data_IF_878094568579
#
_entry.id   IF_878094568579
#
_cell.length_a   1.000
_cell.length_b   1.000
_cell.length_c   1.000
_cell.angle_alpha   90.00
_cell.angle_beta   90.00
_cell.angle_gamma   90.00
#
_symmetry.space_group_name_H-M   'P 1'
#
loop_
_entity.id
_entity.type
_entity.pdbx_description
1 polymer ?
#
# COMPACT_ATOMS: atom_id res chain seq x y z
N UNK A 1 -26.00 -37.60 -6.62
CA UNK A 1 -24.58 -36.95 -6.91
C UNK A 1 -25.14 -35.66 -7.25
N UNK A 2 -24.81 -34.39 -6.02
CA UNK A 2 -25.64 -32.96 -6.65
C UNK A 2 -24.35 -32.47 -7.90
N UNK A 3 -25.01 -31.75 -9.06
CA UNK A 3 -24.53 -31.31 -10.52
C UNK A 3 -23.62 -30.32 -10.00
N UNK A 4 -22.72 -30.37 -10.36
CA UNK A 4 -21.68 -29.30 -10.29
C UNK A 4 -22.40 -28.42 -11.01
N UNK A 5 -23.15 -27.80 -12.02
CA UNK A 5 -24.00 -26.95 -12.51
C UNK A 5 -25.67 -26.05 -11.79
N UNK A 6 -26.02 -27.27 -10.26
CA UNK A 6 -26.40 -26.65 -9.62
C UNK A 6 -25.63 -25.99 -8.34
N UNK A 7 -24.71 -26.86 -7.54
CA UNK A 7 -24.17 -26.16 -6.48
C UNK A 7 -23.14 -24.74 -6.50
N UNK A 8 -22.52 -25.06 -7.87
CA UNK A 8 -21.28 -24.04 -8.30
C UNK A 8 -22.29 -22.50 -7.87
N UNK A 9 -23.12 -22.09 -8.99
CA UNK A 9 -23.86 -20.96 -8.52
C UNK A 9 -24.37 -20.96 -6.93
N UNK A 10 -24.76 -21.84 -7.09
CA UNK A 10 -25.35 -21.70 -5.12
C UNK A 10 -24.18 -21.14 -4.42
N UNK A 11 -23.18 -22.17 -4.39
CA UNK A 11 -21.98 -21.57 -3.73
C UNK A 11 -21.25 -20.36 -3.93
N UNK A 12 -21.49 -19.85 -4.93
CA UNK A 12 -20.89 -18.49 -5.60
C UNK A 12 -21.72 -17.01 -5.02
N UNK A 13 -23.16 -17.84 -5.18
CA UNK A 13 -23.99 -16.96 -4.40
C UNK A 13 -23.75 -16.40 -2.94
N UNK A 14 -23.92 -17.73 -2.31
CA UNK A 14 -23.38 -17.48 -1.10
C UNK A 14 -22.00 -16.70 -0.46
N UNK A 15 -21.19 -17.15 -1.44
CA UNK A 15 -19.65 -16.24 -0.87
C UNK A 15 -19.40 -14.34 -1.68
N UNK A 16 -20.61 -14.83 -2.52
CA UNK A 16 -20.76 -13.43 -3.27
C UNK A 16 -21.48 -12.84 -1.85
N UNK A 17 -22.20 -12.69 -1.32
CA UNK A 17 -23.42 -12.73 -0.10
C UNK A 17 -22.42 -12.40 0.97
N UNK A 18 -21.21 -12.88 1.57
CA UNK A 18 -20.76 -12.45 2.59
C UNK A 18 -20.69 -11.01 2.81
N UNK A 19 -20.47 -10.17 4.24
CA UNK A 19 -20.08 -9.11 4.44
C UNK A 19 -18.40 -8.92 4.08
N UNK A 20 -17.79 -9.84 4.61
CA UNK A 20 -16.33 -9.97 4.30
C UNK A 20 -15.73 -9.44 2.83
N UNK A 21 -16.31 -9.76 1.67
CA UNK A 21 -16.08 -9.77 0.39
C UNK A 21 -15.57 -8.20 -0.05
N UNK A 22 -16.52 -7.14 0.60
CA UNK A 22 -16.21 -6.04 0.33
C UNK A 22 -15.25 -5.68 1.61
N UNK A 23 -14.72 -6.02 2.16
CA UNK A 23 -13.63 -5.35 3.19
C UNK A 23 -12.34 -6.24 2.35
N UNK A 24 -12.32 -7.27 1.60
CA UNK A 24 -11.08 -8.29 1.02
C UNK A 24 -11.27 -7.21 -0.20
N UNK A 25 -12.28 -6.83 -0.89
CA UNK A 25 -11.80 -5.52 -1.89
C UNK A 25 -10.93 -4.32 -1.62
N UNK A 26 -11.48 -3.86 -0.58
CA UNK A 26 -10.99 -2.65 -0.06
C UNK A 26 -9.90 -2.64 0.44
N UNK A 27 -9.32 -3.93 1.32
CA UNK A 27 -8.13 -4.49 1.26
C UNK A 27 -7.29 -4.40 0.26
N UNK A 28 -7.53 -4.86 -0.83
CA UNK A 28 -6.73 -4.91 -2.25
C UNK A 28 -6.74 -3.85 -3.01
N UNK A 29 -7.68 -3.15 -3.07
CA UNK A 29 -7.62 -2.03 -3.27
C UNK A 29 -6.35 -0.93 -2.98
N UNK A 30 -6.50 -1.14 -1.32
CA UNK A 30 -5.29 -0.40 -0.38
C UNK A 30 -3.83 -0.93 -0.37
N UNK A 31 -3.96 -2.41 -1.02
CA UNK A 31 -2.58 -3.06 -1.20
C UNK A 31 -1.93 -2.29 -2.24
N UNK A 32 -2.91 -2.35 -3.77
CA UNK A 32 -2.12 -2.14 -4.90
C UNK A 32 -2.06 -0.67 -4.92
N UNK A 33 -2.33 0.15 -3.89
CA UNK A 33 -2.19 1.65 -3.90
C UNK A 33 -0.64 1.74 -3.15
N UNK A 34 -0.61 0.69 -2.20
CA UNK A 34 0.26 0.41 -1.42
C UNK A 34 2.13 -0.01 -2.00
N UNK A 35 1.71 -0.48 -2.86
CA UNK A 35 2.43 -1.20 -4.12
C UNK A 35 2.90 0.01 -4.70
N UNK A 36 2.11 0.75 -5.28
CA UNK A 36 2.01 1.80 -6.20
C UNK A 36 2.98 2.42 -6.14
N UNK A 37 2.70 2.87 -4.63
CA UNK A 37 3.53 4.02 -3.57
C UNK A 37 5.01 3.54 -3.30
N UNK A 38 5.30 2.08 -3.09
CA UNK A 38 6.87 1.63 -3.11
C UNK A 38 7.60 1.33 -3.95
N UNK A 39 6.68 0.90 -5.89
CA UNK A 39 7.39 0.94 -6.77
C UNK A 39 7.83 1.85 -7.25
N UNK A 40 6.78 3.12 -7.13
CA UNK A 40 7.56 4.42 -7.39
C UNK A 40 8.52 5.02 -6.58
N UNK A 41 8.48 5.06 -5.14
CA UNK A 41 9.97 4.82 -4.25
C UNK A 41 10.99 4.33 -4.49
N UNK A 42 11.27 2.70 -4.66
CA UNK A 42 12.09 2.43 -5.18
C UNK A 42 12.43 2.52 -6.75
N UNK A 43 11.68 2.85 -7.84
CA UNK A 43 12.22 3.57 -8.81
C UNK A 43 12.96 4.72 -9.08
N UNK A 44 12.35 5.76 -8.02
CA UNK A 44 13.19 7.22 -7.45
C UNK A 44 14.49 7.28 -6.97
N UNK A 45 14.51 5.81 -5.75
CA UNK A 45 15.91 5.89 -5.25
C UNK A 45 16.87 5.46 -6.12
N UNK A 46 16.72 4.51 -7.11
CA UNK A 46 17.29 3.79 -7.90
C UNK A 46 17.48 4.86 -9.21
N UNK A 47 17.00 5.36 -9.47
CA UNK A 47 17.38 6.84 -10.57
C UNK A 47 18.45 8.15 -9.67
N UNK A 48 17.96 8.28 -8.28
CA UNK A 48 19.30 8.94 -7.63
C UNK A 48 20.72 8.31 -7.22
N UNK A 49 20.44 6.75 -6.90
CA UNK A 49 21.62 5.78 -6.62
C UNK A 49 22.64 5.64 -7.58
N UNK A 50 21.90 6.26 -9.38
CA UNK A 50 22.77 6.00 -10.23
C UNK A 50 23.50 7.03 -11.10
N UNK A 51 23.61 8.43 -9.29
CA UNK A 51 24.61 9.49 -9.34
C UNK A 51 25.04 9.65 -7.78
N UNK A 52 24.38 9.23 -6.80
CA UNK A 52 24.84 9.45 -5.29
C UNK A 52 25.52 8.02 -5.26
N UNK A 53 26.70 8.58 -4.38
CA UNK A 53 27.78 7.46 -3.60
C UNK A 53 28.38 7.23 -5.42
N UNK A 54 28.72 7.62 -6.08
CA UNK A 54 29.61 7.29 -7.41
C UNK A 54 30.73 8.49 -7.52
N UNK A 55 31.69 8.13 -8.22
CA UNK A 55 33.05 9.09 -8.40
C UNK A 55 32.53 9.12 -9.92
N UNK A 56 31.20 9.76 -10.45
CA UNK A 56 30.51 10.45 -11.81
C UNK A 56 30.27 12.03 -11.66
N UNK A 57 30.90 12.94 -12.74
CA UNK A 57 30.84 14.44 -12.15
C UNK A 57 29.12 14.62 -12.60
N UNK A 58 28.62 15.58 -12.07
CA UNK A 58 27.35 16.59 -12.54
C UNK A 58 27.76 16.21 -14.39
N UNK A 59 28.50 16.99 -14.62
CA UNK A 59 28.66 16.35 -16.46
C UNK A 59 28.57 15.69 -17.44
N UNK A 60 29.23 14.71 -16.91
CA UNK A 60 29.17 13.15 -17.13
C UNK A 60 27.46 12.50 -16.96
N UNK A 61 27.08 13.10 -16.58
CA UNK A 61 25.31 12.43 -16.11
C UNK A 61 24.35 12.91 -17.34
N UNK A 62 23.62 11.76 -18.03
CA UNK A 62 22.94 11.44 -19.26
C UNK A 62 21.86 13.50 -19.12
N UNK A 63 21.95 13.87 -20.21
CA UNK A 63 21.04 15.86 -20.27
C UNK A 63 19.98 15.72 -19.66
N UNK A 64 19.13 14.17 -19.63
CA UNK A 64 17.52 13.58 -18.97
C UNK A 64 17.76 13.38 -18.13
N UNK A 65 18.85 13.45 -17.19
CA UNK A 65 18.82 12.42 -15.52
C UNK A 65 18.04 13.66 -14.88
N UNK A 66 18.59 14.89 -14.60
CA UNK A 66 17.55 15.97 -13.78
C UNK A 66 16.08 15.93 -13.93
N UNK A 67 15.27 15.82 -15.47
CA UNK A 67 14.15 15.72 -15.83
C UNK A 67 13.17 14.58 -15.60
N UNK A 68 14.17 13.09 -15.59
CA UNK A 68 13.77 12.26 -15.35
C UNK A 68 13.56 11.83 -13.75
N UNK A 69 14.42 12.40 -13.09
CA UNK A 69 14.61 12.84 -11.70
C UNK A 69 13.18 13.74 -11.20
N UNK A 70 12.71 14.93 -11.46
CA UNK A 70 11.47 15.11 -11.63
C UNK A 70 10.44 14.64 -11.89
N UNK A 71 10.35 13.65 -12.60
CA UNK A 71 9.10 13.15 -13.40
C UNK A 71 8.91 11.88 -12.70
N UNK A 72 10.18 10.94 -11.55
CA UNK A 72 9.71 9.95 -10.77
C UNK A 72 9.53 10.88 -9.36
N UNK A 73 10.13 11.58 -9.07
CA UNK A 73 9.40 12.43 -7.82
C UNK A 73 7.97 12.31 -8.04
N UNK A 74 7.57 13.15 -9.17
CA UNK A 74 6.07 13.61 -9.31
C UNK A 74 5.12 12.38 -9.23
N UNK A 75 5.82 11.39 -9.58
CA UNK A 75 4.94 9.87 -9.52
C UNK A 75 4.58 9.28 -8.16
N UNK A 76 6.11 9.48 -7.52
CA UNK A 76 5.96 9.27 -6.28
C UNK A 76 5.75 10.25 -5.58
N UNK A 77 5.58 11.49 -5.40
CA UNK A 77 4.36 12.22 -4.91
C UNK A 77 2.65 11.92 -5.50
N UNK A 78 2.57 11.43 -6.29
CA UNK A 78 0.89 11.52 -7.09
C UNK A 78 0.68 10.32 -6.24
N UNK A 79 1.50 9.24 -6.56
CA UNK A 79 1.12 7.88 -5.82
C UNK A 79 0.63 7.77 -4.13
N UNK A 80 1.27 8.82 -3.47
CA UNK A 80 1.02 9.01 -2.20
C UNK A 80 0.09 9.62 -1.85
N UNK A 81 -0.70 10.46 -2.93
CA UNK A 81 -1.73 10.92 -2.68
C UNK A 81 -3.06 9.92 -2.57
N UNK A 82 -2.61 9.52 -4.07
CA UNK A 82 -3.63 8.36 -3.98
C UNK A 82 -3.88 7.29 -2.95
N UNK A 83 -2.67 6.72 -2.41
CA UNK A 83 -2.68 6.15 -0.88
C UNK A 83 -3.06 6.73 0.38
N UNK A 84 -3.21 7.65 0.32
CA UNK A 84 -3.93 8.58 1.17
C UNK A 84 -5.47 8.61 0.97
N UNK A 85 -5.42 8.87 -0.25
CA UNK A 85 -7.41 9.03 -0.55
C UNK A 85 -7.75 7.48 -0.72
N UNK A 86 -7.31 6.14 -0.74
CA UNK A 86 -7.91 5.00 -0.52
C UNK A 86 -7.70 5.14 0.73
N UNK A 87 -6.62 5.01 1.74
CA UNK A 87 -6.82 5.17 3.04
C UNK A 87 -7.78 5.51 3.80
N UNK A 88 -7.76 6.76 3.39
CA UNK A 88 -9.67 7.87 3.73
C UNK A 88 -11.16 7.10 3.46
N UNK A 89 -10.95 6.57 2.14
CA UNK A 89 -11.94 5.21 1.93
C UNK A 89 -12.40 4.29 2.76
N UNK A 90 -11.03 3.63 2.96
CA UNK A 90 -10.71 2.37 3.60
C UNK A 90 -11.70 2.94 5.18
N UNK A 91 -11.03 4.14 5.57
CA UNK A 91 -11.36 4.35 7.25
C UNK A 91 -12.65 4.78 7.33
N UNK A 92 -13.47 5.56 6.06
CA UNK A 92 -14.98 5.76 6.22
C UNK A 92 -15.67 4.90 6.01
N UNK A 93 -15.23 3.92 5.09
CA UNK A 93 -16.42 2.59 5.02
C UNK A 93 -16.38 1.48 6.18
N UNK A 94 -15.40 0.85 6.94
CA UNK A 94 -15.04 0.62 7.97
C UNK A 94 -15.84 1.32 9.56
N UNK A 95 -15.30 2.86 9.50
CA UNK A 95 -15.53 3.56 10.86
C UNK A 95 -16.31 4.35 10.39
N UNK A 96 -17.45 4.44 10.00
CA UNK A 96 -18.32 5.48 9.50
C UNK A 96 -19.24 6.38 10.76
N UNK A 97 -19.15 7.69 10.13
CA UNK A 97 -19.87 8.76 10.88
C UNK A 97 -21.51 7.92 12.00
N UNK A 98 -20.49 8.01 13.54
CA UNK A 98 -21.85 7.21 14.21
C UNK A 98 -22.72 8.49 14.18
N UNK A 99 -24.31 8.66 14.74
CA UNK A 99 -25.13 9.17 15.32
C UNK A 99 -24.70 10.19 16.07
N UNK A 100 -23.37 11.06 16.05
CA UNK A 100 -22.67 12.15 16.91
C UNK A 100 -22.91 13.05 16.74
N UNK A 101 -23.56 13.72 17.87
CA UNK A 101 -23.83 15.35 17.94
C UNK A 101 -22.44 16.07 17.82
N UNK A 102 -22.47 17.00 16.42
CA UNK A 102 -21.67 17.97 16.62
C UNK A 102 -20.33 17.94 17.11
N UNK A 103 -19.13 17.06 16.78
CA UNK A 103 -18.44 17.17 16.71
C UNK A 103 -17.44 18.61 16.08
N UNK A 104 -17.20 19.60 16.53
CA UNK A 104 -16.48 21.04 16.08
C UNK A 104 -14.91 20.67 15.86
N UNK A 105 -14.04 21.21 14.64
CA UNK A 105 -12.98 21.14 14.42
C UNK A 105 -12.21 22.18 15.13
N UNK A 106 -11.41 21.83 16.38
CA UNK A 106 -10.44 22.57 16.78
C UNK A 106 -9.47 23.44 16.45
N UNK A 107 -9.22 23.42 15.35
CA UNK A 107 -8.55 24.32 14.30
C UNK A 107 -9.23 25.75 13.45
N UNK A 108 -10.55 25.39 13.13
CA UNK A 108 -11.32 26.59 12.48
C UNK A 108 -12.59 26.95 13.16
N UNK A 109 -12.98 26.05 14.31
CA UNK A 109 -14.16 26.11 15.14
C UNK A 109 -15.74 25.70 14.16
N UNK A 110 -15.95 25.59 13.03
CA UNK A 110 -16.86 24.77 12.00
C UNK A 110 -17.26 23.52 13.02
N UNK A 111 -18.44 23.26 12.89
CA UNK A 111 -18.99 22.25 12.68
C UNK A 111 -18.20 20.80 11.61
N UNK A 112 -17.80 19.77 11.74
CA UNK A 112 -17.29 18.64 11.23
C UNK A 112 -18.34 17.96 11.48
N UNK A 113 -19.42 17.49 10.88
CA UNK A 113 -20.46 16.62 10.45
C UNK A 113 -19.73 15.19 10.25
N UNK A 114 -18.92 15.19 9.48
CA UNK A 114 -18.37 14.08 8.18
C UNK A 114 -17.28 13.27 9.52
N UNK A 115 -16.75 13.43 10.91
CA UNK A 115 -15.65 12.62 11.49
C UNK A 115 -16.29 11.57 12.55
N UNK A 116 -16.00 10.29 12.23
CA UNK A 116 -15.94 9.29 13.64
C UNK A 116 -15.41 9.92 14.47
N UNK A 117 -15.99 9.21 15.74
CA UNK A 117 -15.17 8.87 16.70
C UNK A 117 -13.68 8.42 17.11
N UNK A 118 -13.80 7.46 16.21
CA UNK A 118 -12.55 6.77 15.81
C UNK A 118 -11.61 7.35 15.09
N UNK A 119 -12.30 8.52 13.87
CA UNK A 119 -11.16 9.61 13.21
C UNK A 119 -10.23 10.41 14.11
N UNK A 120 -11.43 10.88 15.37
CA UNK A 120 -10.58 12.01 16.13
C UNK A 120 -10.02 10.84 17.23
N UNK A 121 -10.08 10.07 17.73
CA UNK A 121 -9.76 9.65 18.95
C UNK A 121 -8.34 8.99 18.32
N UNK A 122 -8.42 8.04 17.42
CA UNK A 122 -7.88 6.84 17.23
C UNK A 122 -6.15 7.32 15.89
N UNK A 123 -7.33 7.86 14.77
CA UNK A 123 -6.56 8.37 13.20
C UNK A 123 -5.85 9.43 13.53
N UNK A 124 -6.69 10.38 13.67
CA UNK A 124 -5.77 11.67 13.92
C UNK A 124 -4.63 11.78 14.43
N UNK A 125 -4.46 11.32 15.93
CA UNK A 125 -3.20 11.33 16.89
C UNK A 125 -2.21 10.62 16.53
N UNK A 126 -2.99 9.38 15.64
CA UNK A 126 -1.62 8.36 15.25
C UNK A 126 -0.81 8.96 13.92
N UNK A 127 -1.85 9.93 12.43
CA UNK A 127 -1.48 10.41 12.16
C UNK A 127 -0.52 11.80 12.05
N UNK A 128 -0.81 12.33 13.22
CA UNK A 128 0.01 13.73 13.75
C UNK A 128 1.33 13.07 13.78
N UNK A 129 1.47 11.88 15.16
CA UNK A 129 2.66 11.40 15.57
C UNK A 129 3.62 10.65 14.31
N UNK A 130 3.00 10.64 13.27
CA UNK A 130 4.17 9.66 12.25
C UNK A 130 4.13 10.62 11.33
N UNK A 131 3.21 11.80 10.65
CA UNK A 131 3.02 12.00 9.24
C UNK A 131 2.83 14.02 9.59
N UNK A 132 2.83 14.39 10.57
CA UNK A 132 3.03 15.77 11.10
C UNK A 132 3.99 16.45 11.38
N UNK A 133 5.33 15.74 10.97
CA UNK A 133 6.76 16.43 10.71
C UNK A 133 7.16 17.29 9.60
N UNK A 134 7.37 18.27 10.14
CA UNK A 134 7.39 19.47 8.90
C UNK A 134 7.74 18.97 7.71
N UNK A 135 8.79 17.75 7.29
CA UNK A 135 9.47 17.28 6.50
C UNK A 135 8.16 16.77 5.77
N UNK A 136 7.90 16.19 6.58
CA UNK A 136 6.18 15.19 5.77
C UNK A 136 5.79 16.36 5.16
N UNK A 137 4.73 17.51 6.03
CA UNK A 137 3.86 18.56 5.87
C UNK A 137 4.11 19.40 4.50
N UNK A 138 5.74 19.56 4.32
CA UNK A 138 6.41 19.73 3.08
C UNK A 138 6.34 18.94 2.16
N UNK A 139 6.46 18.12 1.83
CA UNK A 139 6.48 17.08 0.85
C UNK A 139 4.96 16.55 0.41
N UNK A 140 4.27 16.61 1.03
CA UNK A 140 2.67 16.68 0.90
C UNK A 140 2.26 17.44 0.49
N UNK A 141 2.92 18.77 0.59
CA UNK A 141 2.36 20.27 0.46
C UNK A 141 3.71 20.29 -1.16
N UNK A 142 4.67 19.59 -1.55
CA UNK A 142 5.52 19.74 -2.62
C UNK A 142 4.28 19.21 -3.95
N UNK A 143 3.46 18.26 -3.75
CA UNK A 143 2.69 17.46 -4.74
C UNK A 143 1.73 18.85 -4.91
N UNK A 144 1.01 19.45 -4.44
CA UNK A 144 -0.03 20.58 -4.05
C UNK A 144 1.14 21.69 -5.02
N UNK A 145 1.97 21.89 -4.61
CA UNK A 145 3.16 23.09 -5.58
C UNK A 145 3.22 22.33 -7.24
N UNK A 146 3.22 21.32 -7.61
CA UNK A 146 3.74 20.34 -8.74
C UNK A 146 2.46 20.58 -9.21
N UNK A 147 1.51 20.91 -8.77
CA UNK A 147 -0.16 20.15 -9.49
C UNK A 147 -0.74 21.64 -9.89
N UNK A 148 -0.67 23.27 -8.91
CA UNK A 148 -0.63 24.13 -9.17
C UNK A 148 -0.23 25.21 -10.04
N UNK A 149 1.46 24.96 -9.53
CA UNK A 149 2.49 26.23 -9.82
C UNK A 149 3.38 25.93 -10.46
N UNK A 150 4.25 24.79 -10.51
CA UNK A 150 5.01 24.42 -11.17
C UNK A 150 5.58 22.50 -11.45
N UNK A 151 6.33 21.94 -11.63
CA UNK A 151 6.95 21.08 -11.56
C UNK A 151 8.19 21.09 -10.90
N UNK A 152 8.84 20.93 -10.01
CA UNK A 152 10.07 20.91 -9.27
C UNK A 152 11.35 20.44 -9.93
N UNK A 153 12.29 21.31 -10.30
CA UNK A 153 13.36 21.19 -11.44
C UNK A 153 14.54 20.89 -9.79
N UNK A 154 14.52 19.14 -10.34
CA UNK A 154 15.68 18.49 -9.35
C UNK A 154 16.92 19.35 -9.83
N UNK A 155 18.24 19.44 -8.84
CA UNK A 155 19.52 20.28 -9.35
C UNK A 155 20.36 18.88 -8.56
N UNK A 156 21.72 18.80 -9.28
CA UNK A 156 22.34 18.06 -8.98
C UNK A 156 23.89 18.93 -9.09
N UNK A 157 24.40 18.31 -7.69
CA UNK A 157 25.47 18.80 -7.37
C UNK A 157 26.60 18.24 -6.91
N UNK A 158 28.14 18.39 -7.12
CA UNK A 158 28.79 17.51 -7.20
C UNK A 158 29.88 18.85 -6.46
N UNK A 159 30.27 18.14 -4.59
CA UNK A 159 31.05 19.06 -3.90
C UNK A 159 32.43 18.15 -3.90
N UNK A 160 33.81 18.86 -3.48
CA UNK A 160 34.80 18.30 -3.42
C UNK A 160 35.14 18.64 -1.61
N UNK A 161 35.80 18.03 -1.23
CA UNK A 161 35.88 17.84 0.61
C UNK A 161 37.05 17.68 0.34
N UNK A 162 38.11 18.49 0.56
CA UNK A 162 39.41 18.05 1.24
C UNK A 162 39.40 17.80 2.29
N UNK A 163 40.18 16.22 3.10
CA UNK A 163 39.64 15.90 3.59
C UNK A 163 41.04 16.14 4.41
N UNK A 164 42.57 16.48 4.49
CA UNK A 164 43.54 16.21 4.92
C UNK A 164 44.69 17.48 4.81
N UNK A 165 43.97 18.70 3.97
CA UNK A 165 44.74 20.00 3.72
C UNK A 165 45.32 19.67 2.40
N UNK A 166 46.16 21.06 1.95
CA UNK A 166 46.55 21.39 0.85
C UNK A 166 47.74 19.71 0.39
N UNK A 167 46.98 19.49 -1.02
CA UNK A 167 47.69 18.04 -1.33
C UNK A 167 47.01 16.98 -0.72
N UNK A 168 46.15 16.75 0.21
CA UNK A 168 45.53 15.47 1.12
C UNK A 168 44.36 14.46 -0.12
N UNK A 169 44.39 13.44 0.44
CA UNK A 169 43.10 13.18 -0.52
C UNK A 169 41.59 14.02 -0.38
N UNK A 170 41.44 13.75 -1.50
CA UNK A 170 39.94 14.75 -1.54
C UNK A 170 39.04 13.64 -2.04
N UNK A 171 37.66 14.07 -0.89
CA UNK A 171 36.75 13.09 -0.92
C UNK A 171 35.27 13.45 -1.96
N UNK A 172 35.19 13.34 -2.91
CA UNK A 172 34.00 13.73 -3.80
C UNK A 172 32.14 13.12 -3.22
N UNK A 173 31.53 14.46 -3.01
CA UNK A 173 30.29 14.10 -2.51
C UNK A 173 29.46 14.69 -4.10
N UNK A 174 28.44 13.63 -4.15
CA UNK A 174 27.29 14.21 -4.72
C UNK A 174 26.01 14.19 -4.53
N UNK A 175 25.43 15.37 -4.67
CA UNK A 175 23.83 16.02 -4.09
C UNK A 175 22.70 15.70 -5.16
N UNK A 176 21.63 15.54 -4.73
CA UNK A 176 20.57 15.54 -5.72
C UNK A 176 19.48 16.24 -4.60
N UNK A 177 19.05 17.49 -5.01
CA UNK A 177 18.03 18.26 -4.24
C UNK A 177 17.08 19.01 -5.29
N UNK A 178 16.26 20.09 -4.05
CA UNK A 178 15.46 21.12 -4.80
C UNK A 178 16.27 22.38 -4.68
N UNK A 179 15.82 23.46 -5.53
CA UNK A 179 16.07 24.85 -4.90
C UNK A 179 15.15 25.22 -4.08
N UNK A 180 16.04 26.41 -3.11
CA UNK A 180 14.80 26.57 -1.55
C UNK A 180 14.32 28.12 -2.49
N UNK A 181 14.77 28.65 -3.35
CA UNK A 181 14.42 30.01 -3.40
C UNK A 181 13.66 29.91 -5.19
N UNK A 182 13.20 28.79 -5.54
CA UNK A 182 12.34 28.38 -6.21
C UNK A 182 11.03 27.91 -5.49
N UNK A 183 11.56 27.70 -4.83
CA UNK A 183 10.47 26.59 -3.79
C UNK A 183 9.63 27.87 -3.04
N UNK A 184 10.42 29.02 -2.83
CA UNK A 184 10.09 30.11 -1.58
C UNK A 184 9.11 31.21 -2.39
N UNK A 185 9.02 31.14 -4.29
CA UNK A 185 7.82 32.13 -5.16
C UNK A 185 6.80 31.31 -4.55
N UNK A 186 5.79 30.40 -4.18
CA UNK A 186 4.84 30.20 -4.07
C UNK A 186 4.23 30.68 -2.84
N UNK A 187 3.25 31.00 -2.92
CA UNK A 187 3.00 31.84 -1.39
C UNK A 187 1.79 31.07 -0.95
N UNK A 188 1.34 29.83 -0.86
CA UNK A 188 0.43 28.50 -0.47
C UNK A 188 1.47 28.12 -0.02
N UNK A 189 2.45 27.88 0.54
CA UNK A 189 2.96 27.31 1.24
C UNK A 189 1.99 26.88 2.88
N UNK A 190 2.18 25.57 3.46
CA UNK A 190 1.49 25.88 5.26
C UNK A 190 2.56 26.36 6.36
N UNK A 191 2.19 26.87 6.87
CA UNK A 191 3.01 27.34 8.01
C UNK A 191 4.62 26.63 8.33
N UNK A 192 4.03 24.97 8.43
CA UNK A 192 4.80 24.28 8.90
C UNK A 192 5.95 24.02 7.58
N UNK A 193 5.20 23.87 6.62
CA UNK A 193 6.08 23.39 5.54
C UNK A 193 6.86 24.97 5.34
N UNK A 194 6.74 25.66 5.07
CA UNK A 194 7.39 27.28 4.90
C UNK A 194 8.62 27.16 6.22
N UNK A 195 7.96 26.37 7.44
CA UNK A 195 8.79 26.48 8.41
C UNK A 195 10.29 25.70 7.83
N UNK A 196 9.72 24.50 7.33
CA UNK A 196 10.80 23.34 7.06
C UNK A 196 11.95 24.11 5.43
N UNK A 197 11.01 24.42 4.90
CA UNK A 197 11.98 25.30 3.70
C UNK A 197 13.10 26.40 4.04
N UNK A 198 12.87 27.02 5.25
CA UNK A 198 13.46 28.18 5.59
C UNK A 198 13.96 27.92 6.68
N UNK A 199 13.97 26.43 7.20
CA UNK A 199 14.96 26.11 8.54
C UNK A 199 16.08 25.38 8.14
N UNK A 200 17.05 25.43 8.78
CA UNK A 200 18.40 24.81 8.88
C UNK A 200 18.85 24.38 7.11
N UNK A 201 18.30 24.77 6.19
CA UNK A 201 19.54 25.03 5.09
C UNK A 201 20.41 25.97 5.18
N UNK A 202 22.01 25.27 4.88
CA UNK A 202 22.89 26.52 5.14
C UNK A 202 23.15 26.80 3.44
N UNK A 203 22.48 26.30 2.41
CA UNK A 203 22.72 26.44 1.19
C UNK A 203 21.11 26.51 0.62
N UNK A 204 20.95 27.47 -0.61
CA UNK A 204 19.99 27.01 -1.71
C UNK A 204 19.40 25.51 -2.06
N UNK A 205 19.79 24.74 -1.16
CA UNK A 205 19.33 23.09 -1.71
C UNK A 205 18.77 22.58 -0.12
N UNK A 206 17.80 21.43 -0.77
CA UNK A 206 17.44 20.98 -0.03
C UNK A 206 17.57 19.44 -1.13
N UNK A 207 18.10 18.42 0.21
CA UNK A 207 18.79 17.48 -0.31
C UNK A 207 17.28 16.24 -0.35
N UNK A 208 17.18 15.95 -1.39
CA UNK A 208 15.75 15.18 -2.06
C UNK A 208 16.16 13.43 -0.85
N UNK A 209 17.05 12.49 -1.15
CA UNK A 209 16.91 11.36 -0.60
C UNK A 209 17.14 11.31 0.66
N UNK A 210 17.50 11.79 1.77
CA UNK A 210 16.99 11.90 3.16
C UNK A 210 15.79 11.76 3.50
N UNK A 211 15.20 13.31 2.60
CA UNK A 211 13.71 13.25 2.80
C UNK A 211 12.83 12.21 2.46
N UNK A 212 12.46 11.37 1.14
CA UNK A 212 12.73 10.37 0.28
C UNK A 212 12.30 9.12 1.11
N UNK A 213 13.65 9.01 1.54
CA UNK A 213 14.07 8.06 2.84
C UNK A 213 13.07 7.96 3.88
N UNK A 214 13.17 9.38 4.58
CA UNK A 214 12.46 9.33 6.09
C UNK A 214 10.87 9.33 6.08
N UNK A 215 10.11 10.13 4.86
CA UNK A 215 9.01 9.94 4.53
C UNK A 215 8.59 8.50 4.28
N UNK A 216 9.08 8.19 3.77
CA UNK A 216 8.61 6.94 2.91
C UNK A 216 8.90 5.54 3.92
N UNK A 217 9.75 5.77 5.29
CA UNK A 217 9.72 4.79 5.98
C UNK A 217 8.36 4.98 7.21
N UNK A 218 8.54 6.32 7.47
CA UNK A 218 7.00 6.87 8.40
C UNK A 218 5.23 6.35 7.49
N UNK A 219 5.84 6.31 6.12
CA UNK A 219 4.62 5.85 5.66
C UNK A 219 4.09 4.66 5.56
N UNK A 220 5.17 3.84 5.32
CA UNK A 220 5.08 2.21 5.72
C UNK A 220 4.55 2.03 7.53
N UNK A 221 5.25 2.75 8.17
CA UNK A 221 4.91 2.55 9.89
C UNK A 221 3.14 2.40 9.96
N UNK A 222 2.90 4.21 9.13
CA UNK A 222 1.55 4.21 9.53
C UNK A 222 0.84 3.37 8.26
N UNK A 223 0.53 2.68 7.38
CA UNK A 223 0.61 2.01 6.61
C UNK A 223 0.08 0.47 7.30
N UNK A 224 1.17 -0.14 7.92
CA UNK A 224 1.44 -1.09 8.53
C UNK A 224 0.53 -1.29 9.74
N UNK A 225 0.45 -0.13 10.94
CA UNK A 225 -0.33 0.02 11.98
C UNK A 225 -1.55 0.30 11.59
N UNK A 226 -1.94 0.49 10.24
CA UNK A 226 -3.77 0.79 9.63
C UNK A 226 -3.89 -0.49 9.19
N UNK A 227 -3.20 -1.37 8.67
CA UNK A 227 -3.61 -2.64 8.05
C UNK A 227 -4.33 -3.80 9.69
N UNK A 228 -3.00 -3.50 10.64
CA UNK A 228 -3.43 -3.79 12.01
C UNK A 228 -4.45 -3.75 12.75
N UNK A 229 -5.21 -2.10 12.57
CA UNK A 229 -6.78 -1.52 12.79
C UNK A 229 -7.60 -2.48 12.45
N UNK A 230 -7.33 -2.49 10.70
CA UNK A 230 -8.27 -2.76 10.13
C UNK A 230 -8.08 -4.40 10.14
N UNK A 231 -7.10 -5.13 10.57
CA UNK A 231 -7.64 -6.73 10.71
C UNK A 231 -8.13 -6.79 12.10
N UNK A 232 -7.85 -6.23 13.50
CA UNK A 232 -8.74 -6.42 14.08
C UNK A 232 -10.49 -5.96 14.04
N UNK A 233 -10.73 -5.08 13.57
CA UNK A 233 -12.21 -4.65 13.08
C UNK A 233 -12.78 -5.57 12.30
N UNK A 234 -12.77 -6.22 11.21
CA UNK A 234 -12.80 -6.82 10.00
C UNK A 234 -12.02 -8.02 9.98
N UNK A 235 -11.13 -8.15 10.09
CA UNK A 235 -10.03 -9.40 10.22
C UNK A 235 -11.21 -11.13 9.75
N UNK A 236 -11.53 -11.63 11.12
CA UNK A 236 -12.59 -12.61 11.02
C UNK A 236 -13.26 -12.47 9.57
N UNK A 237 -13.85 -11.53 9.31
CA UNK A 237 -14.89 -11.61 7.93
C UNK A 237 -14.23 -11.68 7.24
N UNK A 238 -13.05 -11.02 6.87
CA UNK A 238 -12.35 -10.92 5.91
C UNK A 238 -11.70 -12.45 5.40
N UNK A 239 -11.07 -13.04 6.18
CA UNK A 239 -10.73 -14.78 6.35
C UNK A 239 -11.88 -15.77 6.26
N UNK A 240 -13.02 -15.20 6.64
CA UNK A 240 -13.82 -15.99 5.75
C UNK A 240 -14.33 -15.94 4.73
N UNK A 241 -14.46 -14.65 4.22
CA UNK A 241 -14.97 -14.28 2.91
C UNK A 241 -13.69 -15.53 2.01
N UNK A 242 -12.66 -14.86 2.26
CA UNK A 242 -11.12 -15.58 1.44
C UNK A 242 -11.03 -17.00 1.13
N UNK A 243 -11.12 -17.67 2.53
CA UNK A 243 -11.13 -18.58 2.79
C UNK A 243 -12.10 -19.71 1.57
N UNK A 244 -13.14 -19.14 1.64
CA UNK A 244 -14.50 -19.89 1.25
C UNK A 244 -14.24 -19.88 -0.34
N UNK A 245 -13.91 -18.07 -0.65
CA UNK A 245 -13.95 -17.68 -2.38
C UNK A 245 -12.34 -18.67 -2.51
N UNK A 246 -11.47 -19.06 -1.87
CA UNK A 246 -10.41 -20.16 -2.52
C UNK A 246 -10.79 -21.40 -2.19
N UNK A 247 -11.55 -21.86 -1.80
CA UNK A 247 -12.10 -23.36 -1.43
C UNK A 247 -12.70 -23.60 -2.96
N UNK A 248 -13.61 -22.71 -3.16
CA UNK A 248 -14.73 -22.70 -3.91
C UNK A 248 -14.37 -22.63 -5.75
N UNK A 249 -12.97 -21.52 -5.36
CA UNK A 249 -11.77 -21.40 -6.78
C UNK A 249 -11.03 -23.01 -6.86
N UNK A 250 -10.79 -23.68 -5.73
CA UNK A 250 -9.78 -24.51 -6.46
C UNK A 250 -10.78 -25.59 -6.83
N UNK A 251 -12.15 -25.88 -6.23
CA UNK A 251 -12.93 -26.69 -6.73
C UNK A 251 -13.17 -26.62 -8.36
N UNK A 252 -13.30 -25.06 -8.57
CA UNK A 252 -13.72 -24.73 -10.15
C UNK A 252 -12.34 -25.25 -10.96
N UNK A 253 -11.37 -24.78 -10.55
CA UNK A 253 -10.24 -25.25 -11.03
C UNK A 253 -9.97 -26.99 -11.57
N UNK A 254 -10.31 -27.63 -10.62
CA UNK A 254 -9.96 -29.21 -10.49
C UNK A 254 -11.36 -29.36 -11.47
N UNK A 255 -12.86 -29.21 -11.49
CA UNK A 255 -13.35 -29.11 -12.44
C UNK A 255 -13.70 -29.47 -14.03
N UNK A 256 -13.26 -28.03 -13.84
CA UNK A 256 -12.80 -27.12 -15.42
C UNK A 256 -11.33 -28.56 -16.12
N UNK A 257 -9.84 -28.90 -15.47
CA UNK A 257 -9.39 -29.49 -15.86
C UNK A 257 -9.84 -30.48 -15.90
N UNK A 258 -10.61 -31.26 -15.35
CA UNK A 258 -11.33 -32.56 -15.70
C UNK A 258 -12.02 -32.69 -16.52
N UNK A 259 -12.96 -31.27 -17.13
CA UNK A 259 -13.59 -31.28 -18.58
C UNK A 259 -12.83 -31.66 -19.55
N UNK A 260 -11.77 -30.24 -19.12
CA UNK A 260 -11.12 -30.67 -20.65
C UNK A 260 -10.24 -31.24 -20.92
N UNK A 261 -10.03 -32.48 -19.73
CA UNK A 261 -9.16 -33.56 -19.78
C UNK A 261 -10.10 -34.61 -20.47
N UNK A 262 -11.35 -34.70 -20.09
CA UNK A 262 -12.32 -35.74 -20.57
C UNK A 262 -12.52 -35.73 -21.88
N UNK A 263 -12.30 -34.53 -22.73
CA UNK A 263 -12.52 -33.84 -24.13
C UNK A 263 -11.39 -34.28 -24.89
N UNK A 264 -10.50 -34.03 -24.53
CA UNK A 264 -9.21 -33.45 -25.51
C UNK A 264 -8.33 -35.68 -24.79
N UNK A 265 -8.28 -35.94 -23.79
CA UNK A 265 -7.40 -36.86 -23.42
C UNK A 265 -5.85 -36.93 -23.70
N UNK A 266 -5.19 -35.79 -23.08
CA UNK A 266 -3.66 -35.57 -23.55
C UNK A 266 -3.25 -35.05 -22.52
N UNK A 267 -1.91 -36.13 -22.30
CA UNK A 267 -1.05 -35.33 -21.11
C UNK A 267 -0.69 -34.51 -20.70
N UNK A 268 -1.02 -33.33 -21.18
CA UNK A 268 -0.69 -31.94 -20.51
C UNK A 268 -1.92 -31.58 -19.87
N UNK A 269 -3.11 -32.17 -20.60
CA UNK A 269 -4.47 -31.82 -19.76
C UNK A 269 -4.78 -32.71 -18.26
N UNK A 270 -3.56 -33.94 -18.15
CA UNK A 270 -3.83 -34.39 -17.14
C UNK A 270 -3.31 -33.90 -16.22
N UNK A 271 -1.72 -33.16 -16.73
CA UNK A 271 -0.84 -32.67 -15.75
C UNK A 271 -1.55 -31.60 -15.05
N UNK A 272 -2.15 -30.62 -15.79
CA UNK A 272 -2.93 -29.59 -15.38
C UNK A 272 -4.15 -30.04 -14.54
N UNK A 273 -4.66 -31.06 -14.70
CA UNK A 273 -5.49 -31.90 -13.43
C UNK A 273 -5.20 -32.34 -12.16
N UNK A 274 -4.14 -33.18 -12.53
CA UNK A 274 -3.39 -33.70 -11.30
C UNK A 274 -2.69 -31.92 -10.24
N UNK A 275 -2.43 -31.02 -11.23
CA UNK A 275 -1.64 -30.08 -10.78
C UNK A 275 -2.74 -29.69 -9.89
N UNK A 276 -4.02 -29.22 -10.36
CA UNK A 276 -5.49 -29.14 -9.72
C UNK A 276 -5.65 -29.65 -8.51
N UNK A 277 -5.75 -30.83 -8.48
CA UNK A 277 -6.17 -31.74 -7.25
C UNK A 277 -5.25 -31.46 -6.40
N UNK A 278 -3.96 -31.37 -6.64
CA UNK A 278 -2.95 -31.41 -5.72
C UNK A 278 -2.92 -29.56 -5.10
N UNK A 279 -3.22 -28.89 -6.03
CA UNK A 279 -3.35 -27.45 -4.93
C UNK A 279 -4.55 -27.32 -4.16
N UNK A 280 -5.68 -28.36 -4.62
CA UNK A 280 -7.37 -28.55 -3.81
C UNK A 280 -6.63 -29.32 -2.46
N UNK A 281 -5.91 -29.95 -2.09
CA UNK A 281 -5.50 -30.59 -1.46
C UNK A 281 -4.62 -30.85 -0.30
N UNK A 282 -3.65 -29.90 -0.60
CA UNK A 282 -2.54 -28.55 -0.36
C UNK A 282 -3.49 -27.64 -0.03
N UNK A 283 -4.36 -27.45 0.12
CA UNK A 283 -5.30 -25.96 0.46
C UNK A 283 -6.61 -26.67 1.79
N UNK A 284 -5.70 -26.47 3.05
CA UNK A 284 -6.60 -26.36 4.45
C UNK A 284 -7.18 -25.14 4.36
N UNK A 285 -8.85 -24.75 4.65
CA UNK A 285 -9.21 -23.79 4.87
C UNK A 285 -8.99 -23.59 6.78
N UNK A 286 -9.09 -22.47 7.15
CA UNK A 286 -7.99 -22.61 8.44
C UNK A 286 -9.23 -21.60 9.33
N UNK A 287 -10.30 -21.27 9.22
CA UNK A 287 -11.21 -20.34 9.74
C UNK A 287 -12.91 -21.08 10.45
N UNK A 288 -13.36 -22.07 9.64
CA UNK A 288 -14.41 -22.26 9.70
C UNK A 288 -14.95 -23.93 9.99
N UNK A 289 -13.78 -24.69 10.22
CA UNK A 289 -13.95 -25.81 10.15
C UNK A 289 -13.63 -26.00 12.07
N UNK A 290 -14.14 -25.47 13.21
CA UNK A 290 -13.53 -25.47 14.16
C UNK A 290 -13.51 -26.57 14.37
N UNK A 291 -12.92 -27.98 14.20
CA UNK A 291 -12.66 -29.17 15.25
C UNK A 291 -12.65 -28.61 16.51
N UNK A 292 -13.53 -28.87 17.89
CA UNK A 292 -13.66 -28.77 18.89
C UNK A 292 -13.01 -30.27 19.85
N UNK A 293 -11.76 -30.76 19.93
CA UNK A 293 -11.68 -32.00 20.66
C UNK A 293 -11.95 -31.67 22.02
N UNK A 294 -12.63 -32.10 23.08
CA UNK A 294 -12.88 -32.63 24.09
C UNK A 294 -11.50 -33.29 24.91
N UNK A 295 -11.58 -33.60 26.18
CA UNK A 295 -10.39 -33.51 27.04
C UNK A 295 -10.51 -35.42 26.96
N UNK A 296 -11.62 -36.03 26.03
CA UNK A 296 -11.20 -37.82 26.01
C UNK A 296 -10.84 -37.99 24.41
N UNK A 297 -10.37 -36.85 23.57
CA UNK A 297 -9.94 -36.86 22.24
C UNK A 297 -11.10 -36.72 21.64
N UNK A 298 -12.64 -36.86 21.62
CA UNK A 298 -13.95 -36.93 20.41
C UNK A 298 -13.49 -35.40 20.08
N UNK A 299 -13.00 -35.28 18.79
CA UNK A 299 -13.14 -34.12 18.04
C UNK A 299 -14.47 -33.86 16.98
N UNK A 300 -15.45 -33.06 17.75
CA UNK A 300 -16.42 -32.71 16.51
C UNK A 300 -16.61 -31.13 15.83
N UNK A 301 -16.50 -31.73 14.59
CA UNK A 301 -16.78 -30.27 13.61
C UNK A 301 -18.12 -29.45 14.26
N UNK A 302 -17.84 -28.53 14.48
CA UNK A 302 -18.65 -27.10 14.44
C UNK A 302 -19.58 -27.05 13.70
N UNK A 303 -20.49 -26.80 13.74
CA UNK A 303 -21.51 -26.62 12.73
C UNK A 303 -21.45 -25.73 11.81
N UNK A 304 -21.09 -25.84 10.67
CA UNK A 304 -20.41 -24.19 9.60
C UNK A 304 -21.73 -24.53 7.88
N UNK A 305 -21.98 -23.00 8.20
CA UNK A 305 -23.05 -22.70 6.93
C UNK A 305 -22.45 -22.76 5.70
N UNK A 306 -21.19 -23.34 5.68
CA UNK A 306 -20.21 -24.25 4.28
C UNK A 306 -19.92 -25.55 4.74
N UNK A 307 -20.98 -26.25 4.21
CA UNK A 307 -21.02 -27.78 4.30
C UNK A 307 -19.67 -28.08 2.85
N UNK A 308 -19.16 -29.45 3.65
CA UNK A 308 -18.05 -29.66 2.02
C UNK A 308 -18.30 -29.56 0.65
N UNK A 309 -17.66 -28.88 -0.11
CA UNK A 309 -17.59 -29.00 -1.60
C UNK A 309 -17.96 -30.64 -1.89
N UNK A 310 -18.75 -30.66 -3.06
CA UNK A 310 -18.64 -32.20 -3.45
C UNK A 310 -17.35 -32.84 -4.28
N UNK A 311 -17.20 -34.25 -3.73
CA UNK A 311 -16.28 -35.06 -4.14
C UNK A 311 -15.69 -34.49 -5.77
N UNK A 312 -14.36 -34.11 -6.29
CA UNK A 312 -14.02 -34.14 -7.54
C UNK A 312 -14.25 -35.29 -8.27
N UNK A 313 -14.63 -35.21 -9.63
CA UNK A 313 -15.00 -36.07 -10.34
C UNK A 313 -13.98 -37.07 -11.05
N UNK A 314 -14.29 -38.65 -10.65
CA UNK A 314 -13.30 -39.53 -10.70
C UNK A 314 -12.60 -40.10 -12.08
N UNK A 315 -13.28 -39.48 -12.87
CA UNK A 315 -12.83 -40.00 -14.62
C UNK A 315 -11.76 -39.90 -15.09
#
# INVERSE_FOLDING_TARGET
MTDFSTEFPKRREHVDALPGKAYYEMCEALNRAAELFNTNQVELANHLQSFLGRPVFVMELPDRFAVEASRLLFNYLASLAGLRDAQRVAHRTLWPVGDVEELRCEACGRRDPKRSTWEVEVWDPKRKELLGDPRIVFLTKLRDYSMHYAIPITNTVTEWQNMAGSGGQSAMTNKVGLSRSRLLKWDAWSAPARQFITTKHNDDFIELPPLVDFFSGRVREFIQWFFQEIDKKVGPEIREYADKHNDLTFWYRVHEASGQYKTIRNLEHLKRRVQARLQRAGYHPSVWRTITCDRNGVCVVGDSDWPPLPADPRF
#
